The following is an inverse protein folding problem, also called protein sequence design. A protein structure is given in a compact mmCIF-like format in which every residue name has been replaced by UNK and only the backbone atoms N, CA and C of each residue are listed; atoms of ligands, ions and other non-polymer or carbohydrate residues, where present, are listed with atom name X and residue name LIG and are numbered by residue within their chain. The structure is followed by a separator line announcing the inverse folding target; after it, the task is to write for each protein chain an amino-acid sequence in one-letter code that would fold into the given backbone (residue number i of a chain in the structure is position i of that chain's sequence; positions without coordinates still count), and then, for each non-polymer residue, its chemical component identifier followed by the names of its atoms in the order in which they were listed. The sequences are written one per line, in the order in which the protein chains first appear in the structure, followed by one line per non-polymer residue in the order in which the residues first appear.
data_IF_199215087185
#
_entry.id   IF_199215087185
#
_cell.length_a   1.000
_cell.length_b   1.000
_cell.length_c   1.000
_cell.angle_alpha   90.00
_cell.angle_beta   90.00
_cell.angle_gamma   90.00
#
_symmetry.space_group_name_H-M   'P 1'
#
loop_
_entity.id
_entity.type
_entity.pdbx_description
1 polymer ?
#
# COMPACT_ATOMS: atom_id res chain seq x y z
N UNK A 1 -8.90 2.54 -12.76
CA UNK A 1 -9.81 1.47 -11.78
C UNK A 1 -10.21 2.28 -10.93
N UNK A 2 -9.81 3.01 -10.09
CA UNK A 2 -10.70 3.76 -8.65
C UNK A 2 -10.59 5.24 -9.00
N UNK A 3 -10.02 5.88 -9.48
CA UNK A 3 -9.94 7.35 -9.90
C UNK A 3 -10.40 7.84 -11.37
N UNK A 4 -10.39 6.78 -12.12
CA UNK A 4 -11.19 6.85 -13.61
C UNK A 4 -12.76 6.54 -13.15
N UNK A 5 -13.34 5.92 -12.78
CA UNK A 5 -14.43 5.49 -12.10
C UNK A 5 -15.03 7.02 -10.87
N UNK A 6 -14.36 7.31 -10.27
CA UNK A 6 -14.62 8.86 -9.92
C UNK A 6 -14.41 10.00 -11.02
N UNK A 7 -13.67 9.76 -11.50
CA UNK A 7 -13.36 11.46 -12.73
C UNK A 7 -15.09 10.86 -13.70
N UNK A 8 -15.67 9.95 -13.80
CA UNK A 8 -17.21 9.44 -14.48
C UNK A 8 -17.86 10.16 -14.01
N UNK A 9 -18.17 10.55 -12.46
CA UNK A 9 -19.16 11.01 -12.08
C UNK A 9 -18.79 12.82 -12.25
N UNK A 10 -18.03 13.62 -12.75
CA UNK A 10 -18.29 14.25 -13.01
C UNK A 10 -18.01 15.65 -11.82
N UNK A 11 -16.95 15.08 -10.94
CA UNK A 11 -16.74 15.88 -9.09
C UNK A 11 -15.03 16.05 -9.90
N UNK A 12 -14.70 17.65 -9.55
CA UNK A 12 -13.12 18.29 -9.06
C UNK A 12 -12.17 17.65 -8.11
N UNK A 13 -13.14 17.17 -6.81
CA UNK A 13 -12.59 16.93 -5.53
C UNK A 13 -12.84 15.51 -4.92
N UNK A 14 -12.43 14.68 -4.54
CA UNK A 14 -13.20 13.50 -4.33
C UNK A 14 -12.14 12.99 -2.88
N UNK A 15 -12.52 12.79 -1.60
CA UNK A 15 -11.85 12.46 -0.61
C UNK A 15 -12.67 10.76 -0.07
N UNK A 16 -11.64 9.98 -0.18
CA UNK A 16 -11.44 8.65 -0.90
C UNK A 16 -11.27 8.14 0.82
N UNK A 17 -12.11 8.41 1.42
CA UNK A 17 -11.85 7.58 3.15
C UNK A 17 -11.60 5.73 3.02
N UNK A 18 -10.80 5.37 3.76
CA UNK A 18 -10.75 4.05 3.45
C UNK A 18 -11.53 3.18 4.53
N UNK A 19 -11.96 2.27 4.76
CA UNK A 19 -12.45 1.67 5.94
C UNK A 19 -11.50 0.31 6.38
N UNK A 20 -11.10 1.14 7.92
CA UNK A 20 -10.27 0.05 8.72
C UNK A 20 -10.44 -1.39 8.95
N UNK A 21 -12.11 -2.22 9.61
CA UNK A 21 -12.73 -2.94 9.42
C UNK A 21 -12.39 -4.13 8.30
N UNK A 22 -12.69 -3.66 7.10
CA UNK A 22 -12.29 -4.76 5.85
C UNK A 22 -10.79 -4.72 5.32
N UNK A 23 -10.01 -3.48 6.20
CA UNK A 23 -7.97 -3.67 6.37
C UNK A 23 -8.00 -5.33 6.77
N UNK A 24 -8.67 -5.77 7.80
CA UNK A 24 -7.92 -6.53 8.44
C UNK A 24 -8.42 -8.01 8.31
N UNK A 25 -9.05 -7.79 7.25
CA UNK A 25 -9.75 -9.40 6.33
C UNK A 25 -8.32 -9.52 5.29
N UNK A 26 -8.42 -8.28 4.35
CA UNK A 26 -7.10 -8.46 3.56
C UNK A 26 -5.58 -8.64 4.34
N UNK A 27 -5.54 -7.97 5.53
CA UNK A 27 -4.41 -8.59 5.95
C UNK A 27 -4.43 -10.04 6.49
N UNK A 28 -5.42 -10.14 6.91
CA UNK A 28 -5.28 -11.59 7.39
C UNK A 28 -5.49 -12.83 6.27
N UNK A 29 -6.30 -12.64 4.94
CA UNK A 29 -5.91 -13.30 3.77
C UNK A 29 -4.44 -13.33 3.51
N UNK A 30 -3.89 -12.04 3.10
CA UNK A 30 -2.46 -11.71 3.30
C UNK A 30 -1.66 -12.68 3.85
N UNK A 31 -1.33 -12.74 4.88
CA UNK A 31 -0.34 -13.52 5.81
C UNK A 31 -0.88 -15.00 6.19
N UNK A 32 -2.40 -15.19 5.87
CA UNK A 32 -2.43 -16.90 5.32
C UNK A 32 -2.17 -17.63 4.13
N UNK A 33 -2.19 -16.33 3.19
CA UNK A 33 -1.63 -16.56 1.55
C UNK A 33 -0.15 -16.53 1.85
N UNK A 34 1.02 -16.35 2.64
CA UNK A 34 2.01 -16.01 3.08
C UNK A 34 2.49 -17.11 3.40
N UNK A 35 1.93 -17.52 4.84
CA UNK A 35 2.35 -18.59 5.23
C UNK A 35 2.30 -19.68 5.52
N UNK A 36 1.81 -19.99 4.06
CA UNK A 36 1.26 -21.20 3.09
C UNK A 36 2.45 -21.46 2.08
N UNK A 37 3.49 -20.58 2.36
CA UNK A 37 5.35 -20.68 1.10
C UNK A 37 5.93 -20.54 2.11
N UNK A 38 7.05 -20.78 1.57
CA UNK A 38 8.93 -20.99 2.33
C UNK A 38 8.83 -19.52 2.17
N UNK A 39 8.17 -18.55 1.46
CA UNK A 39 8.84 -16.95 1.42
C UNK A 39 9.06 -16.61 2.75
N UNK A 40 7.59 -17.25 3.77
CA UNK A 40 7.39 -16.35 4.98
C UNK A 40 8.49 -17.01 6.27
N UNK A 41 9.10 -18.01 5.86
CA UNK A 41 10.13 -18.98 6.77
C UNK A 41 11.81 -18.34 6.52
N UNK A 42 11.86 -17.75 5.15
CA UNK A 42 13.38 -17.28 4.85
C UNK A 42 13.51 -15.73 5.41
N UNK A 43 15.01 -15.58 6.26
CA UNK A 43 15.14 -13.97 6.13
C UNK A 43 15.39 -12.97 4.98
N UNK A 44 15.10 -12.70 4.41
CA UNK A 44 14.72 -12.01 3.17
C UNK A 44 14.24 -10.44 3.93
N UNK A 45 14.74 -9.31 2.51
CA UNK A 45 13.55 -8.16 2.66
C UNK A 45 12.29 -8.31 2.13
N UNK A 46 11.84 -9.63 1.64
CA UNK A 46 10.91 -9.73 1.34
C UNK A 46 10.28 -9.72 2.72
N UNK A 47 10.67 -10.18 4.08
CA UNK A 47 9.83 -10.70 5.01
C UNK A 47 10.48 -9.12 5.89
N UNK A 48 11.27 -8.05 5.51
CA UNK A 48 11.75 -6.85 6.20
C UNK A 48 12.73 -7.01 7.41
N UNK A 49 13.36 -8.80 7.18
CA UNK A 49 14.17 -8.89 7.95
C UNK A 49 15.81 -7.94 7.95
N UNK A 50 15.72 -7.11 7.00
CA UNK A 50 17.00 -5.92 6.91
C UNK A 50 16.70 -4.57 7.57
N UNK A 51 15.60 -4.42 8.46
CA UNK A 51 15.42 -3.13 9.32
C UNK A 51 15.11 -4.40 10.91
N UNK A 52 16.21 -3.39 11.36
CA UNK A 52 16.16 -3.56 12.86
C UNK A 52 14.63 -3.40 13.55
N UNK A 53 13.99 -4.04 14.38
CA UNK A 53 13.01 -3.43 15.64
C UNK A 53 11.80 -3.40 14.18
N UNK A 54 11.68 -3.63 13.18
CA UNK A 54 10.45 -4.20 12.06
C UNK A 54 9.65 -5.13 12.52
N UNK A 55 8.31 -5.43 12.50
CA UNK A 55 7.46 -6.32 12.78
C UNK A 55 7.84 -7.19 11.13
N UNK A 56 8.20 -8.55 11.25
CA UNK A 56 7.96 -9.26 10.32
C UNK A 56 7.19 -9.89 9.67
N UNK A 57 6.92 -9.81 8.21
CA UNK A 57 5.53 -9.74 7.57
C UNK A 57 5.96 -9.80 6.26
N UNK A 58 5.53 -10.94 5.16
CA UNK A 58 5.70 -10.34 3.42
C UNK A 58 5.54 -9.52 3.52
N UNK A 59 6.36 -8.84 2.65
CA UNK A 59 5.40 -7.54 1.99
C UNK A 59 4.64 -7.93 0.83
N UNK A 60 4.87 -8.59 -0.17
CA UNK A 60 4.41 -9.04 -1.33
C UNK A 60 3.19 -9.72 -1.49
N UNK A 61 2.07 -9.96 -2.25
CA UNK A 61 1.05 -10.50 -2.29
C UNK A 61 1.68 -12.48 -2.75
N UNK A 62 1.37 -13.20 -2.05
CA UNK A 62 1.80 -14.48 -2.69
C UNK A 62 0.68 -15.79 -3.32
N UNK A 63 -0.58 -15.03 -2.87
CA UNK A 63 -1.68 -16.03 -3.57
C UNK A 63 -1.79 -16.14 -4.93
N UNK A 64 -1.06 -15.34 -5.72
CA UNK A 64 -0.52 -15.65 -7.23
C UNK A 64 -1.89 -14.48 -8.14
N UNK A 65 -1.06 -14.17 -9.34
CA UNK A 65 -1.70 -12.73 -9.93
C UNK A 65 -2.91 -13.04 -10.86
N UNK A 66 -3.61 -13.82 -10.69
CA UNK A 66 -4.63 -14.56 -11.36
C UNK A 66 -5.89 -14.06 -10.27
N UNK A 67 -5.38 -14.45 -8.98
CA UNK A 67 -6.17 -14.59 -8.11
C UNK A 67 -6.17 -13.12 -7.55
N UNK A 68 -4.95 -12.48 -7.57
CA UNK A 68 -4.90 -10.86 -7.22
C UNK A 68 -6.07 -10.04 -8.01
N UNK A 69 -5.96 -10.28 -9.85
CA UNK A 69 -6.85 -9.52 -10.68
C UNK A 69 -8.25 -9.75 -10.40
N UNK A 70 -8.89 -10.95 -10.16
CA UNK A 70 -10.07 -11.74 -10.28
C UNK A 70 -10.63 -10.85 -8.50
N UNK A 71 -9.77 -10.63 -7.48
CA UNK A 71 -10.19 -9.88 -6.79
C UNK A 71 -10.61 -8.71 -6.49
N UNK A 72 -9.61 -7.57 -7.58
CA UNK A 72 -9.74 -6.12 -8.15
C UNK A 72 -10.97 -6.08 -8.53
N UNK A 73 -10.79 -6.96 -9.93
CA UNK A 73 -12.33 -7.25 -10.60
C UNK A 73 -13.50 -7.10 -9.94
N UNK A 74 -13.46 -7.92 -9.05
CA UNK A 74 -14.95 -8.08 -7.83
C UNK A 74 -14.67 -6.61 -7.31
N UNK A 75 -13.64 -6.30 -6.65
CA UNK A 75 -13.58 -4.92 -6.03
C UNK A 75 -14.14 -4.04 -6.68
N UNK A 76 -14.31 -3.77 -8.11
CA UNK A 76 -14.41 -2.88 -9.09
C UNK A 76 -16.02 -3.23 -9.46
N UNK A 77 -16.38 -4.12 -9.52
CA UNK A 77 -17.76 -4.48 -10.05
C UNK A 77 -18.40 -4.15 -8.68
N UNK A 78 -18.28 -3.97 -7.67
CA UNK A 78 -19.16 -4.05 -6.25
C UNK A 78 -19.00 -2.54 -5.76
N UNK A 79 -18.34 -1.78 -6.63
CA UNK A 79 -18.75 -0.18 -6.43
C UNK A 79 -17.90 0.18 -5.34
N UNK A 80 -16.24 -0.35 -5.29
CA UNK A 80 -15.22 -0.65 -4.30
C UNK A 80 -15.77 -0.31 -3.00
N UNK A 81 -16.34 -0.98 -2.74
CA UNK A 81 -17.19 -1.12 -1.07
C UNK A 81 -16.52 -1.34 0.33
N UNK A 82 -15.03 -1.19 0.03
CA UNK A 82 -13.66 -0.78 1.27
C UNK A 82 -13.41 0.58 1.21
N UNK A 83 -14.21 1.64 0.20
CA UNK A 83 -13.52 2.63 0.09
C UNK A 83 -14.81 3.55 0.39
N UNK A 84 -15.36 4.92 1.51
CA UNK A 84 -16.12 5.80 1.04
C UNK A 84 -15.36 6.88 0.23
N UNK A 85 -16.27 7.06 -0.57
CA UNK A 85 -16.31 8.35 -1.51
C UNK A 85 -17.06 9.04 -1.34
N UNK A 86 -16.56 10.62 -0.67
CA UNK A 86 -17.24 11.62 -0.16
C UNK A 86 -17.52 12.77 -0.92
N UNK A 87 -17.74 13.35 -1.35
CA UNK A 87 -17.66 15.10 -2.22
C UNK A 87 -16.65 15.93 -1.28
N UNK A 88 -15.76 16.42 -1.76
CA UNK A 88 -15.05 17.93 -0.62
C UNK A 88 -15.92 18.81 -0.80
N UNK A 89 -17.02 18.95 0.43
CA UNK A 89 -17.45 19.77 0.55
C UNK A 89 -16.76 20.96 1.69
N UNK A 90 -16.17 21.59 0.56
CA UNK A 90 -15.87 22.95 1.55
C UNK A 90 -15.26 23.02 2.73
N UNK A 91 -14.08 22.44 3.33
CA UNK A 91 -13.10 23.16 4.00
C UNK A 91 -11.83 23.39 3.76
N UNK A 92 -12.08 23.66 2.61
CA UNK A 92 -10.72 24.85 1.73
C UNK A 92 -10.77 26.02 2.43
N UNK A 93 -10.63 26.19 3.87
CA UNK A 93 -9.61 27.51 3.92
C UNK A 93 -8.81 27.43 3.27
N UNK A 94 -8.46 28.77 2.97
CA UNK A 94 -6.96 29.24 1.95
C UNK A 94 -6.02 28.77 2.48
N UNK A 95 -5.17 27.71 1.59
CA UNK A 95 -4.09 26.59 1.73
C UNK A 95 -3.00 27.84 2.18
N UNK A 96 -2.32 27.30 3.16
CA UNK A 96 -1.25 27.91 3.42
C UNK A 96 -0.13 27.74 1.97
N UNK A 97 0.22 29.50 2.07
CA UNK A 97 1.49 29.12 1.33
C UNK A 97 2.65 28.58 1.55
N UNK A 98 2.98 27.77 0.78
CA UNK A 98 4.17 27.20 0.92
C UNK A 98 5.18 28.10 0.48
N UNK A 99 5.75 28.78 1.13
CA UNK A 99 7.04 29.74 1.02
C UNK A 99 8.07 28.62 1.47
N UNK A 100 8.89 28.72 0.95
CA UNK A 100 10.22 27.55 1.13
C UNK A 100 10.30 26.28 0.77
N UNK A 101 10.21 25.90 -0.76
CA UNK A 101 11.19 25.06 -1.19
C UNK A 101 12.34 25.26 -1.45
N UNK A 102 13.14 24.64 -0.19
CA UNK A 102 14.68 24.59 -0.12
C UNK A 102 15.08 23.82 -1.30
N UNK A 103 15.92 24.28 -1.98
CA UNK A 103 16.59 22.85 -3.15
C UNK A 103 17.62 22.07 -2.30
N UNK A 104 17.65 21.75 -1.33
CA UNK A 104 19.08 21.17 -0.49
C UNK A 104 18.31 19.19 -1.27
N UNK A 105 19.14 19.48 -1.99
CA UNK A 105 19.37 17.43 -1.91
C UNK A 105 19.31 16.84 -1.23
N UNK A 106 18.59 15.76 -0.93
CA UNK A 106 18.93 14.69 0.20
C UNK A 106 20.03 13.97 -0.30
N UNK A 107 21.11 14.30 1.12
CA UNK A 107 22.52 13.17 0.87
C UNK A 107 22.22 11.75 0.59
N UNK A 108 22.58 11.45 -0.64
CA UNK A 108 22.30 10.39 -1.45
C UNK A 108 23.42 9.34 -0.08
N UNK A 109 22.73 8.82 0.54
CA UNK A 109 23.21 7.68 1.57
C UNK A 109 24.52 6.79 0.81
N UNK A 110 25.67 6.39 1.53
CA UNK A 110 26.42 5.58 0.45
C UNK A 110 26.00 4.12 -0.11
N UNK A 111 25.97 3.47 -0.85
CA UNK A 111 25.83 2.21 -1.13
C UNK A 111 26.73 1.33 0.22
N UNK A 112 26.06 0.61 0.95
CA UNK A 112 26.24 -0.31 0.93
C UNK A 112 26.30 -1.59 0.93
N UNK A 113 27.65 -2.76 0.42
CA UNK A 113 27.07 -3.59 -0.09
C UNK A 113 26.28 -4.84 1.16
N UNK A 114 25.38 -5.07 0.33
CA UNK A 114 25.09 -6.22 1.65
C UNK A 114 25.94 -7.63 1.74
N UNK A 115 26.41 -7.77 2.59
CA UNK A 115 27.31 -8.70 3.29
C UNK A 115 26.33 -10.43 2.65
N UNK A 116 26.78 -11.33 2.55
CA UNK A 116 25.97 -12.59 2.45
C UNK A 116 26.04 -13.07 3.77
N UNK A 117 24.39 -13.12 4.38
CA UNK A 117 24.78 -13.95 5.87
C UNK A 117 25.24 -15.06 5.90
N UNK A 118 26.21 -15.11 6.67
CA UNK A 118 26.55 -16.43 6.77
C UNK A 118 25.85 -17.84 7.04
N UNK A 119 24.19 -17.88 6.94
CA UNK A 119 23.39 -18.97 7.03
C UNK A 119 23.14 -19.58 6.26
N UNK A 120 23.82 -20.13 5.43
CA UNK A 120 23.73 -21.26 4.04
C UNK A 120 23.30 -22.63 4.42
#
# INVERSE_FOLDING_TARGET
MILSYCSSERFTHHHIAYNSCKNRHWVSHHDETANATLIAKTDSWYTGSNVPGKPRRVLSYTGGVGIYRDLGDEMARNGYPSFTMSKADALAGPLPTMEGRSTAASPKHPFVPVEASPNR
#
